data_IF_143235960868
#
_entry.id   IF_143235960868
#
_cell.length_a   1.000
_cell.length_b   1.000
_cell.length_c   1.000
_cell.angle_alpha   90.00
_cell.angle_beta   90.00
_cell.angle_gamma   90.00
#
_symmetry.space_group_name_H-M   'P 1'
#
loop_
_entity.id
_entity.type
_entity.pdbx_description
1 polymer ?
#
# COMPACT_ATOMS: atom_id res chain seq x y z
N UNK A 1 17.87 -6.77 2.84
CA UNK A 1 18.29 -5.65 1.70
C UNK A 1 16.20 -5.87 1.59
N UNK A 2 15.87 -4.65 1.80
CA UNK A 2 14.56 -3.90 1.64
C UNK A 2 14.69 -3.36 0.37
N UNK A 3 13.04 -3.10 -0.28
CA UNK A 3 13.06 -2.67 -1.27
C UNK A 3 12.38 -1.31 -0.65
N UNK A 4 12.85 -0.16 -1.42
CA UNK A 4 12.14 0.88 -0.62
C UNK A 4 11.97 1.99 -1.71
N UNK A 5 10.63 2.14 -2.01
CA UNK A 5 10.30 3.15 -3.21
C UNK A 5 9.32 4.38 -2.68
N UNK A 6 9.47 5.18 -3.63
CA UNK A 6 8.88 6.73 -3.53
C UNK A 6 7.15 6.42 -4.28
N UNK A 7 6.25 6.10 -3.84
CA UNK A 7 5.36 5.83 -4.69
C UNK A 7 4.81 7.64 -5.40
N UNK A 8 5.13 7.70 -6.73
CA UNK A 8 4.36 8.93 -7.33
C UNK A 8 2.89 9.39 -7.87
N UNK A 9 2.14 7.89 -7.06
CA UNK A 9 0.53 8.34 -7.52
C UNK A 9 -0.13 8.80 -8.94
N UNK A 10 -1.21 8.90 -8.76
CA UNK A 10 -2.06 9.01 -10.11
C UNK A 10 -1.55 10.34 -10.56
N UNK A 11 -0.48 10.95 -11.16
CA UNK A 11 -0.50 12.39 -11.81
C UNK A 11 -1.73 12.57 -12.49
N UNK A 12 -2.05 14.15 -12.66
CA UNK A 12 -3.22 14.98 -13.33
C UNK A 12 -1.93 15.73 -14.28
N UNK A 13 -2.06 15.03 -15.63
CA UNK A 13 -1.25 15.74 -16.47
C UNK A 13 -1.11 17.16 -16.66
N UNK A 14 -0.20 17.94 -16.53
CA UNK A 14 0.11 19.70 -16.46
C UNK A 14 0.37 19.95 -14.85
N UNK A 15 0.41 19.34 -13.76
CA UNK A 15 0.18 19.82 -12.82
C UNK A 15 2.15 20.16 -12.29
N UNK A 16 2.43 20.90 -11.92
CA UNK A 16 3.91 21.45 -11.56
C UNK A 16 3.55 20.29 -10.09
N UNK A 17 4.15 19.38 -9.88
CA UNK A 17 4.50 18.33 -8.71
C UNK A 17 5.47 18.09 -8.05
N UNK A 18 6.59 18.87 -8.90
CA UNK A 18 8.08 19.02 -8.49
C UNK A 18 8.24 19.48 -7.30
N UNK A 19 8.49 18.55 -6.37
CA UNK A 19 9.65 19.71 -4.88
C UNK A 19 10.90 19.30 -4.60
N UNK A 20 11.81 19.80 -4.77
CA UNK A 20 13.13 19.92 -3.91
C UNK A 20 12.97 19.14 -2.67
N UNK A 21 13.90 18.25 -2.22
CA UNK A 21 13.49 17.50 -0.74
C UNK A 21 14.92 18.36 0.27
N UNK A 22 15.81 17.54 -1.49
CA UNK A 22 17.35 18.01 -0.43
C UNK A 22 17.86 18.11 -2.17
N UNK A 23 19.48 19.16 -1.86
CA UNK A 23 20.38 19.68 -2.70
C UNK A 23 20.24 18.31 -3.89
N UNK A 24 19.84 18.18 -5.16
CA UNK A 24 20.10 17.82 -6.60
C UNK A 24 19.15 16.52 -6.12
N UNK A 25 17.86 16.81 -5.23
CA UNK A 25 17.12 15.36 -4.81
C UNK A 25 15.47 16.11 -4.97
N UNK A 26 14.83 16.10 -6.10
CA UNK A 26 13.47 16.30 -6.24
C UNK A 26 12.66 15.23 -6.32
N UNK A 27 11.21 15.21 -5.94
CA UNK A 27 10.26 13.61 -6.06
C UNK A 27 8.90 14.47 -6.65
N UNK A 28 8.29 14.06 -6.94
CA UNK A 28 6.85 14.72 -7.15
C UNK A 28 6.02 13.64 -6.48
N UNK A 29 5.18 14.74 -5.75
CA UNK A 29 4.34 14.87 -4.86
C UNK A 29 2.97 14.46 -4.99
N UNK A 30 2.46 13.74 -4.69
CA UNK A 30 0.88 13.05 -4.34
C UNK A 30 -0.27 14.07 -4.11
N UNK A 31 -0.97 14.19 -5.32
CA UNK A 31 -2.19 14.92 -4.84
C UNK A 31 -3.34 14.01 -4.26
N UNK A 32 -3.39 14.06 -3.35
CA UNK A 32 -4.86 12.83 -2.73
C UNK A 32 -5.71 14.01 -1.90
N UNK A 33 -6.95 14.03 -1.99
CA UNK A 33 -8.30 14.84 -1.95
C UNK A 33 -8.52 13.94 -0.48
N UNK A 34 -9.00 14.57 0.57
CA UNK A 34 -9.66 13.70 1.73
C UNK A 34 -11.09 12.91 1.30
N UNK A 35 -10.75 11.85 2.02
CA UNK A 35 -12.27 10.68 1.77
C UNK A 35 -13.42 11.66 2.21
N UNK A 36 -13.41 12.00 3.51
CA UNK A 36 -14.16 13.29 3.66
C UNK A 36 -13.62 14.32 4.56
N UNK A 37 -14.35 15.39 4.40
CA UNK A 37 -14.25 16.59 4.89
C UNK A 37 -14.73 16.30 6.81
N UNK A 38 -13.72 16.42 7.46
CA UNK A 38 -13.41 16.56 9.03
C UNK A 38 -13.02 17.52 9.70
N UNK A 39 -13.69 19.11 10.45
CA UNK A 39 -13.15 19.79 10.74
C UNK A 39 -12.19 19.89 11.85
N UNK A 40 -11.83 18.27 12.17
CA UNK A 40 -10.82 18.42 13.63
C UNK A 40 -9.74 17.37 12.63
N UNK A 41 -10.12 16.17 11.52
CA UNK A 41 -8.66 15.68 10.91
C UNK A 41 -8.86 15.54 9.27
N UNK A 42 -7.60 14.56 9.04
CA UNK A 42 -7.27 14.85 7.23
C UNK A 42 -7.38 12.90 7.42
N UNK A 43 -8.75 12.58 6.71
CA UNK A 43 -9.19 11.39 6.75
C UNK A 43 -8.34 10.58 5.14
N UNK A 44 -7.55 9.89 4.89
CA UNK A 44 -7.40 9.08 4.01
C UNK A 44 -7.41 7.81 4.02
N UNK A 45 -8.37 7.18 3.35
CA UNK A 45 -9.10 6.16 3.30
C UNK A 45 -7.95 5.20 3.01
N UNK A 46 -7.23 4.32 2.25
CA UNK A 46 -6.07 3.66 2.04
C UNK A 46 -4.98 4.20 1.56
N UNK A 47 -4.19 4.02 2.40
CA UNK A 47 -2.55 4.76 1.90
C UNK A 47 -2.04 3.77 0.84
N UNK A 48 -1.95 2.38 1.12
CA UNK A 48 -1.19 1.62 0.12
C UNK A 48 -2.48 0.64 -1.01
N UNK A 49 -1.99 0.51 -1.94
CA UNK A 49 -2.65 -0.27 -3.04
C UNK A 49 -1.82 -1.78 -3.29
N UNK A 50 -2.65 -2.90 -3.52
CA UNK A 50 -2.22 -4.38 -4.26
C UNK A 50 -1.29 -3.86 -5.13
N UNK A 51 -1.15 -2.76 -6.07
CA UNK A 51 -0.25 -2.68 -7.12
C UNK A 51 0.82 -2.11 -6.47
N UNK A 52 1.05 -1.21 -5.52
CA UNK A 52 2.02 -0.14 -4.62
C UNK A 52 2.87 -1.55 -3.74
N UNK A 53 2.11 -2.61 -3.45
CA UNK A 53 2.50 -3.64 -2.41
C UNK A 53 3.47 -4.49 -3.69
N UNK A 54 2.77 -4.89 -5.26
CA UNK A 54 3.71 -5.72 -6.13
C UNK A 54 5.25 -4.97 -6.85
N UNK A 55 5.57 -3.62 -6.13
CA UNK A 55 6.31 -3.16 -6.79
C UNK A 55 7.98 -3.77 -7.06
N UNK A 56 8.26 -4.58 -6.36
CA UNK A 56 9.35 -5.21 -6.15
C UNK A 56 9.55 -7.25 -6.74
N UNK A 57 8.43 -7.38 -7.41
CA UNK A 57 8.02 -8.53 -7.81
C UNK A 57 8.39 -8.51 -9.03
N UNK A 58 9.13 -9.33 -9.43
CA UNK A 58 9.30 -9.83 -11.24
C UNK A 58 7.63 -10.45 -11.75
N UNK A 59 8.06 -10.96 -13.07
CA UNK A 59 6.92 -11.50 -13.63
C UNK A 59 6.33 -12.53 -13.57
N UNK A 60 7.24 -13.41 -12.61
CA UNK A 60 6.86 -14.89 -12.48
C UNK A 60 6.73 -14.94 -11.02
N UNK A 61 6.89 -14.09 -10.30
CA UNK A 61 6.56 -13.59 -8.95
C UNK A 61 5.20 -13.35 -9.22
N UNK A 62 4.65 -11.99 -9.49
CA UNK A 62 3.50 -11.83 -9.76
C UNK A 62 2.17 -12.48 -10.65
N UNK A 63 2.71 -13.21 -11.41
CA UNK A 63 1.84 -14.37 -11.94
C UNK A 63 1.78 -15.33 -11.02
N UNK A 64 2.39 -15.82 -10.29
CA UNK A 64 2.40 -16.74 -9.34
C UNK A 64 1.42 -15.88 -7.97
N UNK A 65 1.45 -14.81 -7.89
CA UNK A 65 0.71 -14.32 -6.88
C UNK A 65 -0.71 -13.94 -7.17
N UNK A 66 -0.84 -13.34 -8.66
CA UNK A 66 -2.44 -13.50 -9.33
C UNK A 66 -3.08 -15.23 -9.42
N UNK A 67 -2.18 -16.24 -9.70
CA UNK A 67 -2.87 -17.80 -9.73
C UNK A 67 -2.94 -18.16 -7.95
N UNK A 68 -2.74 -17.40 -6.57
CA UNK A 68 -2.73 -17.51 -5.51
C UNK A 68 -4.31 -17.14 -5.32
N UNK A 69 -3.99 -15.80 -5.57
CA UNK A 69 -5.35 -14.91 -5.85
C UNK A 69 -6.34 -15.24 -6.28
N UNK A 70 -6.54 -16.13 -7.53
CA UNK A 70 -7.49 -16.89 -7.87
C UNK A 70 -8.12 -17.92 -7.10
N UNK A 71 -7.29 -18.94 -7.22
CA UNK A 71 -7.18 -20.03 -6.13
C UNK A 71 -8.34 -19.64 -4.95
N UNK A 72 -7.85 -18.91 -4.15
CA UNK A 72 -8.27 -18.32 -3.04
C UNK A 72 -9.88 -17.18 -3.31
N UNK A 73 -9.93 -16.70 -4.42
CA UNK A 73 -11.26 -16.61 -5.02
C UNK A 73 -11.83 -17.36 -5.37
N UNK A 74 -11.79 -18.28 -6.32
CA UNK A 74 -12.65 -19.22 -6.81
C UNK A 74 -13.10 -20.22 -5.46
N UNK A 75 -12.39 -20.17 -4.22
CA UNK A 75 -12.92 -21.17 -3.22
C UNK A 75 -14.02 -20.44 -2.28
N UNK A 76 -13.99 -19.36 -2.44
CA UNK A 76 -14.92 -18.17 -1.65
C UNK A 76 -16.47 -18.39 -2.27
N UNK A 77 -17.29 -18.53 -1.78
CA UNK A 77 -18.78 -18.88 -2.37
C UNK A 77 -19.24 -17.54 -2.43
N UNK A 78 -19.31 -16.48 -1.38
CA UNK A 78 -19.54 -15.38 -1.43
C UNK A 78 -18.84 -14.17 -2.80
N UNK A 79 -17.76 -14.95 -3.47
CA UNK A 79 -17.52 -14.56 -4.72
C UNK A 79 -18.42 -15.05 -6.23
N UNK A 80 -18.89 -16.43 -5.93
CA UNK A 80 -20.10 -16.38 -7.28
C UNK A 80 -20.60 -15.19 -7.83
N UNK A 81 -20.07 -15.38 -9.17
CA UNK A 81 -20.90 -14.23 -9.97
C UNK A 81 -20.48 -12.95 -9.90
N UNK A 82 -18.88 -12.27 -9.53
CA UNK A 82 -18.39 -11.56 -9.92
C UNK A 82 -17.20 -11.95 -10.99
N UNK A 83 -16.64 -11.16 -10.79
CA UNK A 83 -15.14 -11.51 -12.29
C UNK A 83 -13.99 -11.61 -11.39
N UNK A 84 -13.27 -12.37 -12.26
CA UNK A 84 -12.14 -13.14 -11.52
C UNK A 84 -11.12 -12.15 -11.41
N UNK A 85 -10.31 -11.86 -10.41
CA UNK A 85 -9.29 -11.00 -10.35
C UNK A 85 -8.37 -10.98 -11.47
N UNK A 86 -7.87 -9.71 -12.25
CA UNK A 86 -6.78 -9.46 -12.83
C UNK A 86 -5.28 -9.00 -12.38
N UNK A 87 -5.77 -9.12 -11.05
CA UNK A 87 -4.43 -8.41 -10.22
C UNK A 87 -4.21 -9.42 -8.93
N UNK A 88 -3.46 -9.51 -8.35
CA UNK A 88 -2.79 -10.25 -7.63
C UNK A 88 -3.72 -9.53 -6.33
N UNK A 89 -4.10 -9.56 -4.78
CA UNK A 89 -4.52 -9.19 -3.95
C UNK A 89 -2.61 -9.53 -3.07
N UNK A 90 -3.07 -8.45 -1.92
CA UNK A 90 -2.13 -8.12 -0.93
C UNK A 90 -1.34 -9.37 -0.15
N UNK A 91 -2.05 -9.95 0.41
CA UNK A 91 -2.15 -11.72 1.01
C UNK A 91 -1.36 -11.85 0.38
N UNK A 92 -1.73 -12.35 -1.28
CA UNK A 92 -0.98 -13.72 -2.16
C UNK A 92 0.24 -12.79 -2.65
N UNK A 93 0.66 -11.69 -2.52
CA UNK A 93 1.96 -11.14 -2.81
C UNK A 93 2.64 -11.17 -1.66
N UNK A 94 2.43 -10.80 -0.42
CA UNK A 94 3.31 -10.70 0.67
C UNK A 94 3.82 -12.52 0.65
N UNK A 95 3.01 -13.84 0.43
CA UNK A 95 3.11 -15.42 0.54
C UNK A 95 4.08 -15.10 -0.50
N UNK A 96 3.63 -15.02 -1.83
CA UNK A 96 4.63 -15.38 -2.47
C UNK A 96 6.05 -14.55 -2.42
N UNK A 97 6.01 -13.24 -1.58
CA UNK A 97 7.54 -12.82 -1.55
C UNK A 97 8.37 -13.39 -0.12
N UNK A 98 7.25 -14.08 0.61
CA UNK A 98 7.75 -14.51 1.80
C UNK A 98 8.58 -15.96 1.52
N UNK A 99 7.90 -16.81 0.95
CA UNK A 99 7.60 -18.32 1.11
C UNK A 99 7.99 -18.58 -0.53
N UNK A 100 8.65 -17.98 -1.66
CA UNK A 100 8.50 -18.39 -3.08
C UNK A 100 7.39 -19.27 -3.53
N UNK A 101 8.22 -19.63 -4.33
CA UNK A 101 7.67 -20.71 -5.04
C UNK A 101 8.23 -21.55 -5.94
N UNK A 102 7.91 -22.85 -6.88
CA UNK A 102 9.26 -23.42 -7.69
C UNK A 102 10.16 -23.01 -8.76
N UNK A 103 9.40 -21.78 -8.99
CA UNK A 103 10.04 -20.77 -9.69
C UNK A 103 10.46 -19.28 -9.26
N UNK A 104 10.17 -19.03 -7.95
CA UNK A 104 9.98 -17.75 -7.00
C UNK A 104 11.11 -18.17 -6.13
N UNK A 105 12.68 -17.26 -5.75
CA UNK A 105 12.97 -17.11 -4.74
C UNK A 105 12.36 -16.59 -3.63
N UNK A 106 12.25 -17.35 -2.27
CA UNK A 106 11.61 -16.97 -1.44
C UNK A 106 12.65 -15.88 -0.33
N UNK A 107 12.00 -14.62 -0.02
CA UNK A 107 12.53 -13.86 0.50
C UNK A 107 11.80 -13.32 1.82
N UNK A 108 12.04 -13.93 3.15
CA UNK A 108 11.39 -13.68 4.29
C UNK A 108 12.02 -12.49 4.81
N UNK A 109 12.99 -12.39 4.73
CA UNK A 109 14.33 -11.13 5.08
C UNK A 109 13.73 -9.77 4.17
N UNK A 110 13.01 -9.84 3.22
CA UNK A 110 12.62 -8.58 2.20
C UNK A 110 11.70 -7.86 2.57
N UNK A 111 11.65 -6.90 3.38
CA UNK A 111 10.16 -6.23 3.10
C UNK A 111 10.18 -5.22 1.91
N UNK A 112 8.72 -4.15 2.03
CA UNK A 112 8.71 -3.10 0.62
C UNK A 112 8.31 -1.86 2.34
N UNK A 113 9.29 -0.98 2.11
CA UNK A 113 8.99 0.39 2.70
C UNK A 113 8.18 1.34 1.21
N UNK A 114 7.14 2.06 1.54
CA UNK A 114 6.59 2.82 0.87
C UNK A 114 6.46 3.44 1.05
N UNK A 115 6.74 5.23 0.20
CA UNK A 115 7.03 6.71 0.89
C UNK A 115 6.09 7.27 0.00
N UNK A 116 5.39 8.11 1.09
CA UNK A 116 4.14 8.61 0.04
C UNK A 116 4.51 10.44 0.41
N UNK A 117 5.01 10.90 -0.36
CA UNK A 117 5.35 12.44 -0.18
C UNK A 117 4.12 12.91 -0.97
N UNK A 118 3.24 13.91 0.41
CA UNK A 118 2.18 14.65 0.06
C UNK A 118 2.07 16.04 -0.46
N UNK A 119 1.99 16.80 -0.84
CA UNK A 119 1.85 18.19 -1.15
C UNK A 119 0.73 18.65 -0.43
N UNK A 120 1.20 19.45 1.01
CA UNK A 120 0.05 19.72 1.75
C UNK A 120 -0.84 20.82 0.98
N UNK A 121 -0.80 22.08 0.36
CA UNK A 121 -1.11 22.75 -0.52
C UNK A 121 -2.23 22.02 -1.06
N UNK A 122 -1.70 20.72 -2.34
CA UNK A 122 -2.77 19.81 -2.89
C UNK A 122 -3.53 19.48 -2.39
N UNK A 123 -3.31 18.76 -0.89
CA UNK A 123 -4.00 18.21 -0.01
C UNK A 123 -5.33 18.84 0.55
N UNK A 124 -5.41 20.04 0.75
CA UNK A 124 -5.77 21.45 0.94
C UNK A 124 -5.21 21.60 2.73
N UNK A 125 -4.54 21.25 3.65
CA UNK A 125 -4.03 21.77 4.42
C UNK A 125 -3.82 23.16 4.67
N UNK A 126 -3.81 23.41 5.87
CA UNK A 126 -3.37 24.81 6.12
C UNK A 126 -1.97 25.32 5.39
N UNK A 127 -2.05 26.74 5.01
CA UNK A 127 -0.50 27.52 3.97
C UNK A 127 0.39 27.05 5.07
N UNK A 128 0.78 27.14 6.17
CA UNK A 128 1.64 26.81 6.82
C UNK A 128 2.05 25.02 7.12
N UNK A 129 1.31 24.52 6.68
CA UNK A 129 1.56 23.08 7.28
C UNK A 129 2.89 22.41 6.35
N UNK A 130 3.38 21.88 7.54
CA UNK A 130 5.57 21.44 6.88
C UNK A 130 4.72 20.41 5.84
N UNK A 131 5.75 20.06 5.52
CA UNK A 131 6.01 18.18 4.13
C UNK A 131 5.06 17.08 4.72
N UNK A 132 4.08 16.78 4.73
CA UNK A 132 3.85 15.69 5.01
C UNK A 132 4.34 14.50 4.66
N UNK A 133 5.24 13.53 5.43
CA UNK A 133 5.18 12.39 4.59
C UNK A 133 4.39 11.12 5.14
N UNK A 134 3.63 10.19 4.68
CA UNK A 134 3.15 9.12 4.82
C UNK A 134 3.99 7.47 4.28
N UNK A 135 4.11 6.58 5.32
CA UNK A 135 4.54 5.68 4.73
C UNK A 135 4.01 4.44 5.13
N UNK A 136 3.96 3.35 4.63
CA UNK A 136 3.04 1.93 4.36
C UNK A 136 5.07 0.60 4.85
N UNK A 137 4.35 -0.24 5.11
CA UNK A 137 5.31 -1.03 4.82
C UNK A 137 4.89 -2.36 4.86
N UNK A 138 4.68 -3.00 3.54
CA UNK A 138 4.54 -4.60 3.52
C UNK A 138 5.48 -5.47 4.10
N UNK A 139 5.39 -6.49 5.01
CA UNK A 139 6.23 -7.23 5.61
C UNK A 139 5.95 -8.87 4.42
N UNK A 140 6.94 -9.28 3.87
CA UNK A 140 6.81 -10.62 3.67
C UNK A 140 6.19 -11.67 4.49
N UNK A 141 5.47 -13.00 3.72
CA UNK A 141 5.21 -14.21 4.56
C UNK A 141 6.50 -14.32 5.64
N UNK A 142 6.02 -14.70 6.60
CA UNK A 142 7.44 -15.35 7.37
C UNK A 142 6.63 -16.94 8.65
N UNK A 143 7.33 -17.17 8.46
CA UNK A 143 7.15 -18.77 9.66
C UNK A 143 7.94 -18.38 10.93
N UNK A 144 8.19 -17.45 11.19
CA UNK A 144 9.01 -16.46 12.79
C UNK A 144 8.00 -17.18 13.72
N UNK A 145 7.09 -17.03 13.70
CA UNK A 145 5.67 -17.60 14.50
C UNK A 145 5.61 -16.76 15.80
N UNK A 146 6.67 -15.44 15.53
CA UNK A 146 6.26 -14.11 16.40
C UNK A 146 5.08 -13.34 15.79
N UNK A 147 3.86 -14.01 16.84
CA UNK A 147 2.45 -12.89 16.52
C UNK A 147 2.77 -11.83 17.44
N UNK A 148 2.50 -10.71 16.96
CA UNK A 148 2.71 -9.20 17.26
C UNK A 148 1.04 -9.65 17.74
N UNK A 149 0.95 -9.20 18.87
CA UNK A 149 -1.03 -8.98 19.71
C UNK A 149 -1.30 -7.55 18.63
N UNK A 150 -2.55 -7.27 18.36
CA UNK A 150 -2.32 -5.96 17.36
C UNK A 150 -3.01 -5.04 17.98
N UNK A 151 -3.30 -4.42 18.97
CA UNK A 151 -4.71 -3.90 19.86
C UNK A 151 -4.86 -2.37 18.98
N UNK A 152 -6.02 -2.58 18.06
CA UNK A 152 -6.28 -1.51 17.56
C UNK A 152 -7.17 -0.90 18.55
N UNK A 153 -7.38 0.95 18.87
CA UNK A 153 -8.06 1.52 19.61
C UNK A 153 -9.36 1.59 19.23
N UNK A 154 -10.50 0.39 19.98
CA UNK A 154 -11.43 0.51 19.49
C UNK A 154 -12.85 1.42 19.73
N UNK A 155 -11.93 2.80 19.56
CA UNK A 155 -12.82 4.07 19.82
C UNK A 155 -14.25 4.33 18.56
N UNK A 156 -13.61 3.44 17.64
CA UNK A 156 -14.86 3.59 16.11
C UNK A 156 -15.79 2.20 16.44
N UNK A 157 -15.96 1.15 17.13
CA UNK A 157 -16.86 0.64 17.49
C UNK A 157 -18.01 0.78 18.51
N UNK A 158 -17.39 1.52 19.72
CA UNK A 158 -18.17 2.20 20.95
C UNK A 158 -19.11 2.99 19.92
N UNK A 159 -18.55 3.96 18.99
CA UNK A 159 -19.11 5.43 18.62
C UNK A 159 -20.64 5.07 17.45
N UNK A 160 -20.43 3.89 16.71
CA UNK A 160 -21.29 3.69 15.60
C UNK A 160 -22.05 2.56 15.60
N UNK A 161 -22.12 1.60 16.49
CA UNK A 161 -23.40 0.83 17.28
C UNK A 161 -23.12 0.76 18.67
N UNK A 162 -22.47 1.83 19.53
CA UNK A 162 -23.26 1.62 20.57
C UNK A 162 -23.78 2.46 21.22
#
# INVERSE_FOLDING_TARGET
>A
DWTVAIDRGGWRRGADTERAIAPGVSVKMLQRKPERQHEDRYSIGRLMSPRDEAIDLDENAWKVALEVTRLAWSSDPARAGRDEPASPNGPAIRRVRGFGSHNVEAHPDRGVLLLYVLDPKLGGFPEDTPPVVGFGISFPGSNSGVKVEYKVNNILWEQEYG
#
